data_IF_424378222658
#
_entry.id   IF_424378222658
#
_cell.length_a   1.000
_cell.length_b   1.000
_cell.length_c   1.000
_cell.angle_alpha   90.00
_cell.angle_beta   90.00
_cell.angle_gamma   90.00
#
_symmetry.space_group_name_H-M   'P 1'
#
loop_
_entity.id
_entity.type
_entity.pdbx_description
1 polymer ?
#
# COMPACT_ATOMS: atom_id res chain seq x y z
N UNK A 1 36.50 -54.62 17.41
CA UNK A 1 35.04 -54.15 16.81
C UNK A 1 34.71 -53.22 17.08
N UNK A 2 34.99 -51.77 16.93
CA UNK A 2 34.31 -50.45 16.58
C UNK A 2 33.31 -49.96 15.74
N UNK A 3 32.15 -49.76 16.03
CA UNK A 3 31.22 -49.45 15.31
C UNK A 3 31.47 -47.60 15.84
N UNK A 4 31.26 -46.87 14.36
CA UNK A 4 31.35 -45.68 14.45
C UNK A 4 29.76 -45.02 14.06
N UNK A 5 29.22 -44.43 14.71
CA UNK A 5 28.44 -43.72 14.16
C UNK A 5 28.15 -42.38 14.25
N UNK A 6 28.21 -42.54 12.71
CA UNK A 6 27.89 -41.13 11.78
C UNK A 6 26.57 -40.74 12.16
N UNK A 7 26.57 -39.65 13.10
CA UNK A 7 25.17 -38.78 12.65
C UNK A 7 24.90 -37.63 11.79
N UNK A 8 23.76 -37.96 11.17
CA UNK A 8 23.74 -37.23 10.34
C UNK A 8 22.91 -35.87 11.21
N UNK A 9 23.51 -34.41 10.56
CA UNK A 9 23.30 -33.11 11.18
C UNK A 9 22.53 -32.50 9.94
N UNK A 10 21.06 -33.13 9.85
CA UNK A 10 19.72 -32.74 9.65
C UNK A 10 19.74 -30.77 10.15
N UNK A 11 20.49 -29.68 8.74
CA UNK A 11 20.07 -28.58 8.60
C UNK A 11 18.66 -28.19 8.37
N UNK A 12 18.30 -28.51 9.62
CA UNK A 12 16.82 -27.43 9.45
C UNK A 12 16.72 -26.00 9.07
N UNK A 13 16.22 -25.21 7.27
CA UNK A 13 16.55 -24.57 7.05
C UNK A 13 15.62 -23.92 7.59
N UNK A 14 15.26 -22.80 8.49
CA UNK A 14 14.22 -22.05 8.72
C UNK A 14 14.02 -21.33 7.49
N UNK A 15 12.79 -21.23 6.83
CA UNK A 15 12.10 -21.01 5.75
C UNK A 15 11.77 -19.29 6.76
N UNK A 16 12.48 -18.39 6.15
CA UNK A 16 12.15 -16.91 6.38
C UNK A 16 10.45 -16.96 6.49
N UNK A 17 9.74 -16.65 7.95
CA UNK A 17 8.34 -16.27 7.17
C UNK A 17 8.18 -15.09 6.75
N UNK A 18 7.08 -15.37 5.88
CA UNK A 18 6.48 -14.59 4.90
C UNK A 18 6.26 -13.12 5.78
N UNK A 19 6.49 -11.94 5.57
CA UNK A 19 6.18 -10.65 6.65
C UNK A 19 4.70 -10.50 6.38
N UNK A 20 3.82 -11.28 6.81
CA UNK A 20 2.04 -10.54 6.90
C UNK A 20 2.35 -9.79 8.16
N UNK A 21 2.78 -9.15 8.67
CA UNK A 21 2.33 -8.24 9.91
C UNK A 21 1.48 -7.69 9.54
N UNK A 22 1.26 -7.17 10.66
CA UNK A 22 0.07 -5.90 10.49
C UNK A 22 0.83 -4.52 10.95
N UNK A 23 0.55 -3.56 9.99
CA UNK A 23 1.47 -2.35 9.91
C UNK A 23 0.83 -1.48 11.20
N UNK A 24 1.77 -0.41 11.40
CA UNK A 24 1.50 0.29 12.51
C UNK A 24 0.80 1.81 11.83
N UNK A 25 1.26 2.11 11.12
CA UNK A 25 1.05 3.36 10.17
C UNK A 25 0.90 2.86 8.32
N UNK A 26 0.48 3.90 8.20
CA UNK A 26 0.27 3.69 6.54
C UNK A 26 0.57 5.01 5.66
N UNK A 27 1.19 5.20 4.61
CA UNK A 27 2.04 6.58 4.06
C UNK A 27 1.18 6.54 2.77
N UNK A 28 0.50 7.23 2.12
CA UNK A 28 -0.16 7.24 0.72
C UNK A 28 0.24 8.09 -0.13
N UNK A 29 1.03 8.26 -1.07
CA UNK A 29 1.42 9.23 -2.06
C UNK A 29 1.23 9.58 -3.13
N UNK A 30 0.36 10.53 -3.19
CA UNK A 30 -0.18 11.05 -4.84
C UNK A 30 0.74 11.43 -5.91
N UNK A 31 1.12 10.83 -6.58
CA UNK A 31 2.28 11.58 -7.34
C UNK A 31 1.61 11.07 -9.35
N UNK A 32 3.03 11.44 -9.67
CA UNK A 32 2.65 11.70 -11.45
C UNK A 32 3.93 10.92 -11.91
N UNK A 33 4.41 10.85 -13.02
CA UNK A 33 5.58 10.62 -14.08
C UNK A 33 5.57 11.88 -14.73
N UNK A 34 4.53 12.43 -15.05
CA UNK A 34 4.66 14.01 -15.46
C UNK A 34 5.00 14.84 -14.49
N UNK A 35 5.27 14.90 -13.22
CA UNK A 35 5.15 16.07 -12.40
C UNK A 35 6.31 16.32 -12.05
N UNK A 36 6.96 17.32 -12.40
CA UNK A 36 8.53 17.50 -12.06
C UNK A 36 8.69 17.59 -10.52
N UNK A 37 8.72 18.16 -9.39
CA UNK A 37 8.69 17.78 -7.87
C UNK A 37 8.70 16.36 -7.55
N UNK A 38 7.92 15.32 -8.56
CA UNK A 38 7.49 13.99 -7.84
C UNK A 38 8.67 12.97 -7.22
N UNK A 39 9.45 13.16 -8.25
CA UNK A 39 10.53 12.36 -8.30
C UNK A 39 11.59 11.86 -6.61
N UNK A 40 11.73 13.64 -5.98
CA UNK A 40 11.82 13.16 -4.67
C UNK A 40 11.20 12.63 -3.31
N UNK A 41 10.07 12.86 -3.84
CA UNK A 41 8.98 12.09 -2.94
C UNK A 41 8.60 10.83 -3.53
N UNK A 42 8.91 10.40 -4.12
CA UNK A 42 8.70 8.77 -4.98
C UNK A 42 10.16 8.47 -3.85
N UNK A 43 11.07 8.93 -4.13
CA UNK A 43 12.75 8.42 -3.41
C UNK A 43 12.46 8.42 -1.58
N UNK A 44 11.55 9.17 -1.57
CA UNK A 44 11.47 9.15 0.30
C UNK A 44 10.14 8.14 0.39
N UNK A 45 8.96 7.80 -0.34
CA UNK A 45 8.89 6.60 -0.13
C UNK A 45 9.07 5.48 -0.28
N UNK A 46 9.82 5.21 -1.44
CA UNK A 46 10.88 3.97 -1.60
C UNK A 46 11.18 3.90 -0.18
N UNK A 47 12.12 4.32 0.52
CA UNK A 47 12.76 4.21 1.89
C UNK A 47 11.75 3.82 2.85
N UNK A 48 10.21 3.87 2.82
CA UNK A 48 9.44 3.23 3.59
C UNK A 48 8.89 2.09 2.76
N UNK A 49 9.14 1.42 1.80
CA UNK A 49 8.58 0.56 0.93
C UNK A 49 8.62 -0.75 1.87
N UNK A 50 9.91 -0.80 2.90
CA UNK A 50 10.47 -2.31 3.09
C UNK A 50 10.33 -2.21 4.54
N UNK A 51 10.02 -1.09 5.10
CA UNK A 51 9.86 -0.92 6.55
C UNK A 51 8.49 -1.81 7.15
N UNK A 52 8.56 -2.22 8.29
CA UNK A 52 7.83 -3.43 8.81
C UNK A 52 6.18 -2.72 9.71
N UNK A 53 7.09 -1.29 9.99
CA UNK A 53 5.79 -0.53 10.39
C UNK A 53 5.05 0.29 9.07
N UNK A 54 5.53 0.10 8.43
CA UNK A 54 4.93 1.27 7.56
C UNK A 54 4.58 0.68 6.75
N UNK A 55 3.06 0.73 6.43
CA UNK A 55 2.41 0.53 4.76
C UNK A 55 2.67 1.70 3.71
N UNK A 56 3.68 1.66 2.98
CA UNK A 56 3.95 2.59 2.08
C UNK A 56 3.25 2.48 0.38
N UNK A 57 2.39 3.55 -0.03
CA UNK A 57 1.30 3.11 -1.25
C UNK A 57 1.73 4.41 -2.02
N UNK A 58 1.92 4.02 -3.30
CA UNK A 58 2.03 4.89 -4.50
C UNK A 58 0.95 4.69 -5.51
N UNK A 59 0.50 6.38 -5.31
CA UNK A 59 -0.69 6.26 -6.32
C UNK A 59 -0.35 7.14 -7.56
N UNK A 60 -0.51 6.60 -8.40
CA UNK A 60 -0.41 7.33 -9.70
C UNK A 60 -1.66 7.95 -10.35
N UNK A 61 -1.39 9.50 -9.88
CA UNK A 61 -2.40 10.64 -10.68
C UNK A 61 -2.47 10.63 -11.99
N UNK A 62 -3.40 10.65 -13.58
CA UNK A 62 -3.55 10.90 -14.52
C UNK A 62 -4.16 12.42 -14.99
N UNK A 63 -3.77 13.49 -13.92
CA UNK A 63 -4.40 14.90 -14.65
C UNK A 63 -3.05 15.68 -15.25
N UNK A 64 -1.89 14.92 -14.83
CA UNK A 64 -0.75 15.62 -15.40
C UNK A 64 0.00 15.11 -16.74
N UNK A 65 -1.07 14.15 -17.46
CA UNK A 65 -0.72 13.29 -18.77
C UNK A 65 -1.33 14.38 -19.59
N UNK A 66 -1.70 15.72 -19.84
CA UNK A 66 -1.65 16.79 -20.54
C UNK A 66 0.23 17.76 -20.97
N UNK A 67 0.75 17.18 -20.54
CA UNK A 67 2.30 18.31 -20.03
C UNK A 67 3.17 17.07 -20.56
N UNK A 68 2.76 16.39 -22.18
CA UNK A 68 3.31 15.91 -22.80
C UNK A 68 4.14 14.46 -22.54
N UNK A 69 3.53 13.52 -21.08
CA UNK A 69 3.97 12.31 -20.77
C UNK A 69 2.42 11.91 -20.50
N UNK A 70 2.50 10.22 -20.89
CA UNK A 70 1.05 10.23 -20.18
C UNK A 70 1.55 9.52 -19.33
N UNK A 71 1.39 9.17 -17.93
CA UNK A 71 2.09 8.26 -16.31
C UNK A 71 0.88 6.96 -16.95
N UNK A 72 2.11 5.69 -17.11
CA UNK A 72 1.88 4.57 -17.79
C UNK A 72 1.16 3.66 -16.18
N UNK A 73 1.36 4.30 -15.19
CA UNK A 73 0.93 3.78 -13.96
C UNK A 73 -0.47 4.00 -13.86
N UNK A 74 -0.82 5.72 -13.88
CA UNK A 74 -1.98 6.31 -13.35
C UNK A 74 -3.51 5.68 -13.71
N UNK A 75 -4.13 5.81 -12.67
CA UNK A 75 -5.65 5.17 -13.09
C UNK A 75 -6.67 6.15 -12.30
N UNK A 76 -7.53 6.59 -13.10
CA UNK A 76 -8.81 7.10 -12.58
C UNK A 76 -9.16 7.31 -11.22
N UNK A 77 -9.44 5.68 -11.06
CA UNK A 77 -9.47 5.40 -9.46
C UNK A 77 -8.39 6.15 -8.60
N UNK A 78 -7.25 6.23 -8.90
CA UNK A 78 -6.71 6.70 -8.26
C UNK A 78 -6.23 8.27 -7.73
N UNK A 79 -7.11 8.69 -9.16
CA UNK A 79 -7.40 10.83 -8.76
C UNK A 79 -8.62 10.91 -8.20
N UNK A 80 -9.66 9.63 -8.00
CA UNK A 80 -10.84 9.85 -7.94
C UNK A 80 -10.37 9.43 -6.28
N UNK A 81 -9.66 8.27 -5.68
CA UNK A 81 -9.31 8.19 -4.24
C UNK A 81 -9.02 9.76 -3.80
N UNK A 82 -8.00 10.58 -4.61
CA UNK A 82 -7.53 11.51 -4.24
C UNK A 82 -8.09 12.90 -3.64
N UNK A 83 -9.15 12.77 -4.76
CA UNK A 83 -10.21 13.87 -4.30
C UNK A 83 -11.24 13.33 -3.66
N UNK A 84 -11.48 12.51 -3.05
CA UNK A 84 -12.00 11.92 -1.87
C UNK A 84 -11.48 12.48 -0.46
N UNK A 85 -9.83 12.61 -0.33
CA UNK A 85 -9.60 13.34 0.21
C UNK A 85 -9.52 14.39 0.34
N UNK A 86 -9.30 15.09 -0.83
CA UNK A 86 -9.97 16.73 -1.21
C UNK A 86 -10.58 17.10 -0.02
N UNK A 87 -12.26 16.49 -0.82
CA UNK A 87 -13.43 16.34 0.01
C UNK A 87 -12.88 16.64 1.77
N UNK A 88 -12.39 15.77 2.34
CA UNK A 88 -12.49 15.02 3.72
C UNK A 88 -11.90 16.12 4.39
N UNK A 89 -10.69 16.82 3.68
CA UNK A 89 -9.99 17.82 4.21
C UNK A 89 -10.64 19.28 3.72
N UNK A 90 -11.42 19.36 2.99
CA UNK A 90 -11.86 20.88 2.87
C UNK A 90 -11.04 21.53 1.82
N UNK A 91 -9.89 20.97 1.04
CA UNK A 91 -9.07 21.53 0.22
C UNK A 91 -9.27 22.33 -0.92
N UNK A 92 -9.11 23.14 -1.53
CA UNK A 92 -9.74 23.81 -2.88
C UNK A 92 -9.42 22.81 -3.98
N UNK A 93 -8.18 22.05 -3.75
CA UNK A 93 -7.51 22.12 -5.53
C UNK A 93 -6.89 20.24 -5.07
N UNK A 94 -6.54 19.50 -5.36
CA UNK A 94 -5.54 18.12 -5.64
C UNK A 94 -4.27 19.55 -5.72
N UNK A 95 -3.57 18.33 -5.48
CA UNK A 95 -1.56 18.36 -5.84
C UNK A 95 -0.67 17.07 -5.74
N UNK A 96 0.33 17.71 -6.44
CA UNK A 96 1.69 16.84 -6.18
C UNK A 96 2.81 16.89 -5.99
N UNK A 97 3.76 16.69 -5.74
CA UNK A 97 3.44 15.36 -4.76
C UNK A 97 2.56 15.10 -3.53
N UNK A 98 1.53 15.20 -3.39
CA UNK A 98 0.98 14.59 -1.49
C UNK A 98 1.43 13.43 -1.10
N UNK A 99 1.48 13.77 0.15
CA UNK A 99 1.08 12.06 0.97
C UNK A 99 0.15 12.82 2.37
N UNK A 100 0.02 11.17 2.37
CA UNK A 100 -1.20 11.28 3.50
C UNK A 100 -0.97 10.12 4.37
N UNK A 101 -1.08 10.29 5.62
CA UNK A 101 -0.82 9.58 6.85
C UNK A 101 -1.95 9.37 7.53
N UNK A 102 -2.00 8.31 7.60
CA UNK A 102 -2.68 7.60 8.37
C UNK A 102 -4.62 7.61 7.98
N UNK A 103 -4.68 8.35 6.82
CA UNK A 103 -5.86 9.36 6.07
C UNK A 103 -6.39 10.25 6.95
N UNK A 104 -5.69 10.85 7.52
CA UNK A 104 -5.67 11.92 8.51
C UNK A 104 -5.51 13.20 8.46
N UNK A 105 -4.05 13.09 8.20
CA UNK A 105 -2.79 14.34 7.89
C UNK A 105 -2.92 14.40 6.94
N UNK A 106 -2.29 15.47 6.15
CA UNK A 106 -2.21 15.51 4.30
C UNK A 106 -0.72 16.66 4.60
N UNK A 107 0.39 16.59 3.55
CA UNK A 107 1.46 17.31 3.34
C UNK A 107 2.08 17.13 2.26
N UNK A 108 3.07 17.92 1.92
CA UNK A 108 4.04 17.86 0.46
C UNK A 108 4.48 16.38 0.70
N UNK A 109 4.86 15.58 -0.13
CA UNK A 109 5.69 14.55 0.00
C UNK A 109 7.00 14.69 -0.48
N UNK A 110 7.62 16.05 -0.79
CA UNK A 110 9.13 16.40 -0.24
C UNK A 110 9.35 16.68 1.20
N UNK A 111 8.58 16.58 2.20
CA UNK A 111 9.17 16.92 3.21
C UNK A 111 9.18 16.11 3.88
N UNK A 112 10.07 14.95 3.89
CA UNK A 112 10.76 13.87 4.36
C UNK A 112 10.89 13.82 6.07
N UNK A 113 10.99 15.12 6.33
CA UNK A 113 10.82 15.38 8.07
C UNK A 113 9.69 15.43 8.66
N UNK A 114 9.09 16.08 8.07
CA UNK A 114 7.42 16.06 8.48
C UNK A 114 6.37 15.01 8.63
N UNK A 115 6.64 14.12 7.34
CA UNK A 115 6.57 12.75 6.95
C UNK A 115 6.93 11.92 8.46
N UNK A 116 7.97 11.94 8.53
CA UNK A 116 8.53 10.82 9.22
C UNK A 116 8.02 11.42 10.88
N UNK A 117 7.86 12.49 11.29
CA UNK A 117 7.01 12.87 12.21
C UNK A 117 6.00 12.38 12.53
N UNK A 118 4.47 12.66 11.67
CA UNK A 118 3.35 12.01 11.44
C UNK A 118 3.42 10.57 11.42
N UNK A 119 4.59 10.21 10.95
CA UNK A 119 4.32 8.35 10.99
C UNK A 119 5.23 7.43 12.43
N UNK A 120 6.00 8.36 12.87
CA UNK A 120 5.85 8.27 14.60
C UNK A 120 4.82 8.42 15.54
N UNK A 121 4.28 9.73 15.16
CA UNK A 121 3.10 10.49 16.44
C UNK A 121 1.89 9.47 16.54
N UNK A 122 1.43 9.01 15.03
CA UNK A 122 0.03 8.13 15.10
C UNK A 122 0.50 6.85 14.65
N UNK A 123 -0.78 5.87 15.47
CA UNK A 123 -0.52 4.42 15.36
C UNK A 123 -2.12 3.80 15.35
N UNK A 124 -1.81 2.88 13.92
CA UNK A 124 -3.24 2.23 13.91
C UNK A 124 -3.43 1.62 14.82
N UNK A 125 -4.56 1.53 15.41
CA UNK A 125 -4.95 0.20 16.64
C UNK A 125 -5.52 -0.91 16.32
N UNK A 126 -6.15 -1.30 15.28
CA UNK A 126 -6.85 -2.51 14.76
C UNK A 126 -5.73 -3.36 14.42
N UNK A 127 -5.44 -4.66 15.03
CA UNK A 127 -4.97 -5.29 13.96
C UNK A 127 -5.29 -6.13 13.12
N UNK A 128 -4.39 -6.07 12.17
CA UNK A 128 -4.93 -6.78 10.88
C UNK A 128 -3.86 -7.66 9.91
N UNK A 129 -4.23 -8.84 9.64
CA UNK A 129 -3.42 -9.57 9.16
C UNK A 129 -4.04 -10.40 7.58
N UNK A 130 -2.50 -10.71 6.88
CA UNK A 130 -2.98 -11.38 5.13
C UNK A 130 -2.33 -12.57 5.40
N UNK A 131 -2.73 -13.36 5.16
CA UNK A 131 -2.19 -15.04 5.35
C UNK A 131 -2.43 -15.58 4.13
N UNK A 132 -1.35 -16.23 3.17
CA UNK A 132 -1.73 -16.98 2.18
C UNK A 132 -2.17 -18.66 2.82
N UNK A 133 -3.45 -18.94 2.41
CA UNK A 133 -3.97 -20.26 2.71
C UNK A 133 -2.81 -21.43 1.88
N UNK A 134 -2.90 -22.69 2.05
CA UNK A 134 -2.62 -24.50 1.56
C UNK A 134 -2.96 -24.09 0.41
N UNK A 135 -4.49 -23.94 0.08
CA UNK A 135 -4.92 -23.74 -1.38
C UNK A 135 -4.49 -23.12 -1.92
N UNK A 136 -3.64 -22.32 -1.68
CA UNK A 136 -3.88 -20.56 -2.61
C UNK A 136 -4.75 -19.37 -1.93
N UNK A 137 -5.80 -19.73 -1.05
CA UNK A 137 -7.18 -18.49 -0.59
C UNK A 137 -5.52 -17.66 -0.32
N UNK A 138 -6.14 -16.12 -0.09
CA UNK A 138 -5.89 -15.24 1.06
C UNK A 138 -7.03 -15.35 2.38
N UNK A 139 -6.62 -15.52 3.24
CA UNK A 139 -7.17 -15.00 4.24
C UNK A 139 -6.74 -14.11 4.95
N UNK A 140 -7.70 -12.96 5.42
CA UNK A 140 -7.86 -11.49 5.93
C UNK A 140 -8.04 -11.28 7.32
N UNK A 141 -7.46 -11.44 8.10
CA UNK A 141 -8.21 -11.31 10.17
C UNK A 141 -8.28 -9.96 10.36
N UNK A 142 -8.91 -9.81 10.74
CA UNK A 142 -9.15 -8.55 11.87
C UNK A 142 -9.55 -8.58 12.95
N UNK A 143 -8.97 -7.98 13.99
CA UNK A 143 -9.25 -7.70 14.91
C UNK A 143 -10.16 -7.42 15.71
N UNK A 144 -11.31 -7.83 16.86
CA UNK A 144 -11.96 -6.68 17.15
C UNK A 144 -11.37 -5.53 17.69
N UNK A 145 -11.91 -3.99 17.66
CA UNK A 145 -11.92 -2.99 18.73
C UNK A 145 -12.63 -2.16 18.74
N UNK A 146 -13.27 -0.89 19.37
CA UNK A 146 -14.41 -0.13 19.40
C UNK A 146 -14.93 0.25 18.24
N UNK A 147 -16.43 -0.22 18.44
CA UNK A 147 -17.08 0.25 17.27
C UNK A 147 -17.14 1.60 16.85
N UNK A 148 -16.76 1.13 15.63
CA UNK A 148 -16.76 3.26 15.09
C UNK A 148 -17.57 4.02 15.09
N UNK A 149 -17.76 5.23 15.05
CA UNK A 149 -18.90 6.00 14.99
C UNK A 149 -19.53 6.16 13.12
N UNK A 150 -18.50 6.16 12.36
CA UNK A 150 -18.69 5.83 10.81
C UNK A 150 -18.52 4.83 10.20
N UNK A 151 -19.20 4.55 9.08
CA UNK A 151 -19.05 3.43 8.52
C UNK A 151 -17.42 3.05 8.43
N UNK A 152 -17.08 2.50 8.72
CA UNK A 152 -15.68 1.64 8.16
C UNK A 152 -15.47 0.53 6.78
N UNK A 153 -14.95 0.49 6.02
CA UNK A 153 -14.49 -0.02 4.85
C UNK A 153 -13.27 -1.12 5.05
N UNK A 154 -13.49 -2.18 4.52
CA UNK A 154 -12.21 -3.21 4.68
C UNK A 154 -11.87 -2.98 2.91
N UNK A 155 -10.74 -2.04 2.66
CA UNK A 155 -10.11 -1.86 1.28
C UNK A 155 -9.32 -2.38 0.60
N UNK A 156 -9.18 -3.28 -0.33
CA UNK A 156 -7.92 -3.90 -0.49
C UNK A 156 -7.32 -3.04 -1.70
N UNK A 157 -6.28 -3.28 -2.08
CA UNK A 157 -5.00 -2.28 -2.82
C UNK A 157 -4.81 -3.68 -3.30
N UNK A 158 -4.67 -3.29 -5.00
CA UNK A 158 -3.27 -4.32 -5.28
C UNK A 158 -2.10 -3.46 -5.68
N UNK A 159 -1.15 -4.64 -5.56
CA UNK A 159 0.04 -3.85 -5.95
C UNK A 159 1.17 -4.24 -7.00
N UNK A 160 1.76 -3.72 -7.60
CA UNK A 160 3.29 -3.82 -8.05
C UNK A 160 4.60 -3.45 -7.58
N UNK A 161 5.02 -4.60 -6.61
CA UNK A 161 5.86 -3.95 -5.46
C UNK A 161 7.38 -2.97 -5.89
N UNK A 162 7.74 -3.58 -7.66
CA UNK A 162 8.83 -2.33 -8.10
C UNK A 162 8.79 -2.25 -9.50
N UNK A 163 8.40 -1.24 -9.80
CA UNK A 163 8.91 -1.35 -11.25
C UNK A 163 9.55 0.13 -11.73
N UNK A 164 10.29 0.32 -12.12
CA UNK A 164 11.20 0.97 -13.35
C UNK A 164 10.68 1.80 -14.41
N UNK A 165 10.53 2.79 -14.68
CA UNK A 165 10.14 3.78 -16.35
C UNK A 165 10.84 4.70 -16.38
N UNK A 166 11.40 4.25 -17.69
CA UNK A 166 12.29 5.14 -18.57
C UNK A 166 11.06 6.21 -19.04
N UNK A 167 11.54 7.68 -18.53
CA UNK A 167 10.19 8.88 -19.01
C UNK A 167 11.33 9.72 -20.30
N UNK A 168 10.56 8.99 -21.47
CA UNK A 168 11.74 9.58 -22.88
C UNK A 168 10.58 10.76 -22.80
N UNK A 169 10.00 11.52 -22.21
CA UNK A 169 8.97 12.80 -22.82
C UNK A 169 8.50 13.88 -21.61
N UNK A 170 8.06 15.20 -21.26
CA UNK A 170 7.25 15.73 -20.42
C UNK A 170 8.75 16.71 -19.80
N UNK A 171 8.47 16.99 -18.90
CA UNK A 171 9.15 17.61 -17.53
C UNK A 171 10.55 16.74 -16.83
N UNK A 172 10.49 15.68 -16.93
CA UNK A 172 10.90 14.39 -16.44
C UNK A 172 11.68 13.61 -17.19
N UNK A 173 11.80 14.30 -18.80
CA UNK A 173 12.50 13.58 -19.42
C UNK A 173 14.04 13.03 -19.62
N UNK A 174 14.11 12.21 -20.07
CA UNK A 174 15.63 11.39 -19.62
C UNK A 174 15.98 10.77 -18.54
N UNK A 175 14.82 11.14 -17.66
CA UNK A 175 15.07 9.93 -16.17
C UNK A 175 14.94 8.42 -16.07
N UNK A 176 14.65 7.90 -15.03
CA UNK A 176 14.57 6.21 -14.99
C UNK A 176 14.08 6.89 -13.43
N UNK A 177 12.89 6.32 -13.00
CA UNK A 177 12.24 6.26 -12.39
C UNK A 177 11.88 5.08 -11.73
N UNK A 178 12.26 4.47 -10.57
CA UNK A 178 12.12 3.58 -9.59
C UNK A 178 10.76 3.69 -8.69
N UNK A 179 9.68 2.95 -9.01
CA UNK A 179 8.35 3.26 -8.03
C UNK A 179 8.18 1.70 -7.06
N UNK A 180 7.91 2.11 -5.76
CA UNK A 180 7.77 1.18 -4.73
C UNK A 180 6.07 1.05 -4.89
N UNK A 181 5.58 -0.33 -4.34
CA UNK A 181 4.13 -0.60 -4.08
C UNK A 181 3.07 0.33 -4.65
N UNK A 182 3.50 0.24 -5.97
CA UNK A 182 2.68 1.30 -6.88
C UNK A 182 1.13 0.48 -7.03
N UNK A 183 0.24 1.28 -6.79
CA UNK A 183 -1.55 0.84 -6.29
C UNK A 183 -1.43 0.62 -8.00
N UNK A 184 -2.51 -0.68 -8.36
CA UNK A 184 -3.02 -1.35 -9.79
C UNK A 184 -4.48 -0.90 -9.93
N UNK A 185 -5.33 -1.25 -8.86
CA UNK A 185 -6.36 -1.47 -8.66
C UNK A 185 -7.10 -1.38 -6.84
N UNK A 186 -8.15 -0.47 -7.00
CA UNK A 186 -8.79 -0.67 -5.63
C UNK A 186 -10.26 -1.13 -5.40
N UNK A 187 -10.64 -1.88 -4.44
CA UNK A 187 -11.69 -2.41 -3.96
C UNK A 187 -11.99 -2.94 -2.49
N UNK A 188 -13.54 -2.58 -2.63
CA UNK A 188 -14.34 -2.61 -0.89
C UNK A 188 -14.53 -4.16 -1.21
N UNK A 189 -13.71 -4.64 -0.19
CA UNK A 189 -14.11 -5.88 0.13
C UNK A 189 -14.98 -6.22 1.23
N UNK A 190 -15.19 -5.37 1.97
CA UNK A 190 -16.18 -5.91 3.56
C UNK A 190 -16.38 -4.20 3.68
N UNK A 191 -17.02 -4.21 5.53
CA UNK A 191 -17.29 -3.22 6.03
C UNK A 191 -16.92 -4.33 7.59
N UNK A 192 -16.14 -3.29 8.97
CA UNK A 192 -15.76 -3.17 9.95
C UNK A 192 -17.29 -2.62 10.66
N UNK A 193 -17.63 -3.64 12.19
CA UNK A 193 -18.36 -2.68 13.07
C UNK A 193 -18.00 -2.83 14.10
N UNK A 194 -16.39 -3.35 14.68
CA UNK A 194 -16.31 -3.42 15.87
C UNK A 194 -15.49 -4.56 15.92
N UNK A 195 -16.68 -5.71 15.66
CA UNK A 195 -16.24 -6.85 15.87
C UNK A 195 -15.10 -7.71 14.84
N UNK A 196 -14.29 -8.83 15.60
CA UNK A 196 -13.85 -9.61 14.97
C UNK A 196 -14.06 -10.21 13.55
N UNK A 197 -13.25 -10.06 12.67
CA UNK A 197 -13.95 -10.39 11.03
C UNK A 197 -12.99 -10.99 10.06
N UNK A 198 -13.16 -12.19 9.93
CA UNK A 198 -12.50 -12.56 8.67
C UNK A 198 -13.39 -12.59 7.51
N UNK A 199 -12.05 -12.30 6.60
CA UNK A 199 -12.90 -12.71 4.75
C UNK A 199 -11.57 -13.63 4.37
N UNK A 200 -12.50 -14.16 3.26
CA UNK A 200 -11.47 -15.26 2.71
C UNK A 200 -11.76 -14.88 1.43
N UNK A 201 -10.50 -14.74 0.40
CA UNK A 201 -10.69 -14.16 -0.99
C UNK A 201 -9.91 -15.39 -1.89
N UNK A 202 -10.83 -15.82 -3.11
CA UNK A 202 -10.02 -17.17 -4.19
C UNK A 202 -8.73 -16.68 -4.40
N UNK A 203 -7.68 -17.28 -4.68
CA UNK A 203 -6.44 -17.69 -5.43
C UNK A 203 -6.52 -16.87 -5.75
N UNK A 204 -7.16 -16.27 -7.11
CA UNK A 204 -7.26 -15.61 -8.45
C UNK A 204 -7.17 -13.94 -7.99
N UNK A 205 -6.87 -13.63 -6.65
CA UNK A 205 -6.80 -12.39 -6.92
C UNK A 205 -5.01 -11.85 -6.73
N UNK A 206 -4.73 -13.04 -6.30
CA UNK A 206 -3.30 -12.98 -6.57
C UNK A 206 -2.85 -13.16 -7.65
N UNK A 207 -3.32 -13.45 -8.98
CA UNK A 207 -2.65 -14.36 -10.16
C UNK A 207 -3.64 -13.33 -11.19
N UNK A 208 -3.56 -11.95 -10.77
CA UNK A 208 -3.70 -10.96 -11.28
C UNK A 208 -2.52 -10.32 -12.22
N UNK A 209 -2.49 -10.11 -13.43
CA UNK A 209 -1.08 -9.71 -14.41
C UNK A 209 -0.89 -8.53 -13.70
N UNK A 210 0.81 -8.10 -13.31
CA UNK A 210 1.41 -7.39 -12.63
C UNK A 210 0.84 -6.98 -11.14
N UNK A 211 0.00 -7.91 -10.33
CA UNK A 211 -0.19 -7.94 -9.38
C UNK A 211 1.00 -8.63 -8.67
N UNK A 212 2.00 -8.14 -7.48
CA UNK A 212 3.07 -8.39 -6.81
C UNK A 212 2.30 -8.87 -5.24
N UNK A 213 1.24 -8.38 -5.18
CA UNK A 213 0.90 -8.50 -3.78
C UNK A 213 -0.27 -7.86 -3.74
N UNK A 214 -0.59 -7.68 -2.42
CA UNK A 214 -1.45 -6.47 -2.22
C UNK A 214 -1.96 -6.12 -0.65
N UNK A 215 -2.40 -5.14 -0.38
CA UNK A 215 -2.41 -4.25 1.44
C UNK A 215 -4.08 -4.35 1.44
N UNK A 216 -4.31 -4.51 2.65
CA UNK A 216 -5.53 -4.07 3.43
C UNK A 216 -5.44 -2.62 3.94
N UNK A 217 -6.48 -2.00 3.94
CA UNK A 217 -6.73 -0.96 5.20
C UNK A 217 -8.01 -1.37 5.63
N UNK A 218 -8.43 -0.56 6.70
CA UNK A 218 -9.68 -0.35 7.56
C UNK A 218 -9.92 1.08 7.67
N UNK A 219 -10.74 1.57 6.63
CA UNK A 219 -11.07 3.09 6.30
C UNK A 219 -12.43 3.56 6.92
N UNK A 220 -12.57 5.03 7.59
CA UNK A 220 -13.37 5.67 7.60
C UNK A 220 -13.89 5.84 6.30
N UNK A 221 -15.62 6.18 6.32
CA UNK A 221 -15.98 6.71 4.80
C UNK A 221 -16.99 7.10 4.94
N UNK A 222 -17.61 8.66 5.11
CA UNK A 222 -18.99 8.78 5.22
C UNK A 222 -19.76 8.81 4.02
N UNK A 223 -18.78 8.80 2.66
CA UNK A 223 -19.70 8.34 1.07
C UNK A 223 -18.43 7.84 0.36
N UNK A 224 -18.80 7.22 -0.71
CA UNK A 224 -17.52 7.09 -2.02
C UNK A 224 -17.39 8.61 -2.11
N UNK A 225 -17.57 9.57 -1.68
CA UNK A 225 -16.41 11.22 -2.14
C UNK A 225 -15.64 11.46 -0.83
N UNK A 226 -15.68 11.22 0.23
CA UNK A 226 -15.27 11.27 1.34
C UNK A 226 -14.46 10.50 2.39
N UNK A 227 -13.16 10.70 2.02
CA UNK A 227 -12.34 9.07 3.04
C UNK A 227 -12.01 10.60 4.74
N UNK A 228 -11.64 8.99 5.64
CA UNK A 228 -11.68 9.14 6.76
C UNK A 228 -10.23 8.56 7.08
N UNK A 229 -10.01 8.66 8.71
CA UNK A 229 -9.15 8.11 9.22
C UNK A 229 -9.14 6.52 8.75
N UNK A 230 -7.65 6.15 9.08
CA UNK A 230 -7.33 4.69 8.70
C UNK A 230 -7.05 3.93 10.17
N UNK A 231 -8.20 2.72 10.37
CA UNK A 231 -7.97 2.49 11.78
C UNK A 231 -6.88 0.75 12.09
N UNK A 232 -6.54 0.52 10.95
CA UNK A 232 -5.98 -0.57 10.74
C UNK A 232 -5.57 -0.58 9.30
N UNK A 233 -4.01 -1.85 8.87
CA UNK A 233 -3.60 -2.12 8.06
C UNK A 233 -2.58 -2.71 8.01
N UNK A 234 -2.27 -4.03 7.05
CA UNK A 234 -1.67 -4.91 6.75
C UNK A 234 -0.95 -4.83 5.37
N UNK A 235 -0.10 -5.58 4.74
CA UNK A 235 0.37 -6.19 3.23
C UNK A 235 1.23 -7.28 3.20
N UNK A 236 0.39 -8.31 2.29
CA UNK A 236 0.96 -9.17 1.81
C UNK A 236 1.92 -8.92 0.24
N UNK A 237 3.02 -9.66 0.51
CA UNK A 237 3.77 -9.58 -1.17
C UNK A 237 4.07 -11.12 -1.58
N UNK A 238 4.00 -11.62 -2.30
CA UNK A 238 4.63 -12.54 -3.10
C UNK A 238 6.38 -12.58 -3.12
N UNK A 239 6.77 -13.82 -2.76
CA UNK A 239 7.57 -14.27 -2.76
C UNK A 239 7.91 -15.08 -4.10
N UNK A 240 8.53 -13.64 -5.58
CA UNK A 240 9.28 -14.23 -6.97
C UNK A 240 7.83 -14.23 -7.43
N UNK A 241 7.39 -12.99 -8.27
CA UNK A 241 6.37 -13.36 -8.67
C UNK A 241 6.81 -13.99 -10.62
N UNK A 242 8.06 -13.63 -10.59
CA UNK A 242 8.64 -14.60 -12.28
C UNK A 242 9.29 -15.89 -11.85
N UNK A 243 9.20 -16.89 -10.98
CA UNK A 243 9.17 -18.01 -10.86
C UNK A 243 8.31 -19.29 -11.34
N UNK A 244 7.95 -18.55 -12.27
CA UNK A 244 6.83 -19.75 -13.37
C UNK A 244 7.72 -20.16 -14.56
#
# INVERSE_FOLDING_TARGET
MGMAFTGCLSMSGAAKAQDNSTRTSVLELYTSQGCKSCPQADKNLASYADDPNVLALSFHVNYWDYMGWRDTLASQDNTDRQNAYRNSFNAKMVYTPQAIVNGAVEMNGNDAGIVKKHLSDNKLNVPVSITKLDDGRLSIEIAAGEKPEKPVHVVMFYLRDSVTIPIDKGENAGQSVTYRNTVTDINTIGMWDGKALKIELPASELTRKDVSGCAVVLQESNSEKALGPIHGAAIFKQKNPLAL
#
